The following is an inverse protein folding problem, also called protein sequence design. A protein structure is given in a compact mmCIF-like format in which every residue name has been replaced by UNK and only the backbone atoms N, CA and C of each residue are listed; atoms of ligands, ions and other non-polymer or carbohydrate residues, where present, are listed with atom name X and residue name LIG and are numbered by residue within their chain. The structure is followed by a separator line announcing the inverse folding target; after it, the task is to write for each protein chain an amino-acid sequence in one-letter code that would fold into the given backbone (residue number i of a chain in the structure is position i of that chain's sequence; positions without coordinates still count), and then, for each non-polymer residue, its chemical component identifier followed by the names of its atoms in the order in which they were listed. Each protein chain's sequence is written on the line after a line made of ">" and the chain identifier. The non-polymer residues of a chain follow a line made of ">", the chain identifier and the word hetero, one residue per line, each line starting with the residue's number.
data_IF_476277832234
#
_entry.id   IF_476277832234
#
_cell.length_a   1.000
_cell.length_b   1.000
_cell.length_c   1.000
_cell.angle_alpha   90.00
_cell.angle_beta   90.00
_cell.angle_gamma   90.00
#
_symmetry.space_group_name_H-M   'P 1'
#
loop_
_entity.id
_entity.type
_entity.pdbx_description
1 polymer ?
#
# COMPACT_ATOMS: atom_id res chain seq x y z
N UNK A 1 -8.15 -13.58 -10.71
CA UNK A 1 -8.59 -13.89 -9.28
C UNK A 1 -8.53 -15.38 -9.11
N UNK A 2 -7.99 -15.67 -7.87
CA UNK A 2 -7.95 -17.10 -7.29
C UNK A 2 -8.03 -16.75 -5.74
N UNK A 3 -7.90 -17.98 -4.85
CA UNK A 3 -8.88 -17.88 -3.52
C UNK A 3 -8.21 -16.74 -2.51
N UNK A 4 -6.94 -16.09 -2.52
CA UNK A 4 -6.53 -14.77 -2.39
C UNK A 4 -6.32 -13.74 -2.65
N UNK A 5 -6.40 -13.77 -4.14
CA UNK A 5 -5.91 -12.85 -4.50
C UNK A 5 -7.05 -11.86 -5.80
N UNK A 6 -7.05 -10.33 -5.43
CA UNK A 6 -7.86 -9.80 -6.26
C UNK A 6 -6.99 -8.98 -7.31
N UNK A 7 -7.17 -8.76 -8.65
CA UNK A 7 -6.42 -8.02 -9.54
C UNK A 7 -7.82 -7.04 -10.74
N UNK A 8 -6.79 -5.65 -10.62
CA UNK A 8 -8.10 -4.85 -11.65
C UNK A 8 -7.69 -3.98 -11.60
N UNK A 9 -8.56 -2.44 -12.03
CA UNK A 9 -8.26 -0.99 -12.16
C UNK A 9 -9.06 -0.42 -11.99
N UNK A 10 -8.70 1.17 -11.76
CA UNK A 10 -9.54 2.03 -11.66
C UNK A 10 -9.22 2.79 -12.71
N UNK A 11 -10.23 3.19 -13.61
CA UNK A 11 -10.40 4.42 -14.64
C UNK A 11 -11.39 5.81 -13.86
N UNK A 12 -10.16 6.70 -13.95
CA UNK A 12 -10.75 8.20 -13.23
C UNK A 12 -10.58 9.35 -14.17
N UNK A 13 -11.44 9.90 -14.70
CA UNK A 13 -11.61 11.51 -15.53
C UNK A 13 -11.22 12.47 -14.60
N UNK A 14 -10.60 13.42 -14.53
CA UNK A 14 -10.09 14.11 -14.08
C UNK A 14 -9.69 15.20 -14.68
N UNK A 15 -8.04 15.77 -14.49
CA UNK A 15 -7.11 16.31 -14.88
C UNK A 15 -6.98 15.85 -16.15
N UNK A 16 -6.37 14.52 -15.79
CA UNK A 16 -5.70 13.55 -16.71
C UNK A 16 -7.47 12.96 -17.69
N UNK A 17 -7.64 13.19 -18.84
CA UNK A 17 -9.40 12.38 -18.83
C UNK A 17 -9.09 11.28 -19.15
N UNK A 18 -7.92 9.99 -18.75
CA UNK A 18 -7.43 8.93 -19.30
C UNK A 18 -7.34 8.57 -18.11
N UNK A 19 -6.88 8.72 -17.13
CA UNK A 19 -6.19 8.44 -15.97
C UNK A 19 -6.34 6.63 -15.49
N UNK A 20 -5.57 5.52 -15.73
CA UNK A 20 -5.61 4.39 -15.16
C UNK A 20 -4.76 3.98 -13.97
N UNK A 21 -5.41 3.23 -13.05
CA UNK A 21 -4.48 3.21 -12.35
C UNK A 21 -4.90 1.20 -11.54
N UNK A 22 -4.23 0.85 -11.92
CA UNK A 22 -3.94 -0.96 -11.84
C UNK A 22 -3.53 -1.43 -10.43
N UNK A 23 -4.59 -2.23 -9.94
CA UNK A 23 -3.79 -3.15 -8.65
C UNK A 23 -4.29 -4.57 -8.70
N UNK A 24 -2.64 -5.13 -8.01
CA UNK A 24 -2.76 -6.28 -7.46
C UNK A 24 -3.08 -6.11 -6.02
N UNK A 25 -4.14 -7.49 -5.14
CA UNK A 25 -4.20 -7.62 -3.94
C UNK A 25 -4.43 -8.99 -3.10
N UNK A 26 -3.00 -9.03 -2.37
CA UNK A 26 -3.10 -10.57 -1.59
C UNK A 26 -3.76 -10.67 -0.18
N UNK A 27 -4.30 -11.15 -0.15
CA UNK A 27 -5.45 -11.45 1.47
C UNK A 27 -4.74 -12.45 2.14
N UNK A 28 -4.57 -12.66 3.47
CA UNK A 28 -4.38 -13.70 4.12
C UNK A 28 -5.16 -15.11 4.74
N UNK A 29 -6.23 -14.62 4.37
CA UNK A 29 -7.13 -15.25 4.03
C UNK A 29 -7.90 -15.72 2.85
N UNK A 30 -8.45 -16.78 2.56
CA UNK A 30 -9.23 -17.46 1.44
C UNK A 30 -10.82 -16.84 1.46
N UNK A 31 -11.08 -16.05 0.11
CA UNK A 31 -12.19 -15.40 -0.64
C UNK A 31 -12.99 -16.51 -0.76
N UNK A 32 -14.12 -17.06 0.01
CA UNK A 32 -15.01 -17.81 -0.06
C UNK A 32 -16.17 -17.55 -0.78
N UNK A 33 -16.39 -16.34 -1.09
CA UNK A 33 -17.38 -15.15 -1.74
C UNK A 33 -17.23 -14.15 -2.29
N UNK A 34 -17.60 -14.13 -3.72
CA UNK A 34 -17.53 -12.51 -4.23
C UNK A 34 -19.19 -12.05 -4.87
N UNK A 35 -18.87 -11.00 -4.78
CA UNK A 35 -19.78 -9.77 -5.19
C UNK A 35 -19.36 -8.56 -5.88
N UNK A 36 -19.65 -8.65 -7.19
CA UNK A 36 -19.35 -6.83 -7.81
C UNK A 36 -20.67 -6.34 -7.76
N UNK A 37 -20.83 -5.45 -7.52
CA UNK A 37 -21.86 -3.99 -8.24
C UNK A 37 -21.60 -3.63 -9.02
N UNK A 38 -22.16 -3.64 -10.14
CA UNK A 38 -21.55 -3.33 -11.12
C UNK A 38 -22.33 -1.41 -11.66
N UNK A 39 -23.39 -0.98 -10.38
CA UNK A 39 -23.91 0.19 -10.58
C UNK A 39 -23.07 1.01 -9.55
N UNK A 40 -22.49 0.49 -8.66
CA UNK A 40 -21.42 1.26 -7.65
C UNK A 40 -20.25 1.30 -7.62
N UNK A 41 -19.93 0.29 -8.87
CA UNK A 41 -18.23 -0.52 -9.15
C UNK A 41 -17.92 -0.57 -7.53
N UNK A 42 -18.67 -1.70 -6.67
CA UNK A 42 -17.95 -1.94 -5.95
C UNK A 42 -17.61 -3.36 -5.61
N UNK A 43 -16.75 -3.90 -5.14
CA UNK A 43 -16.21 -5.62 -4.99
C UNK A 43 -16.72 -5.94 -3.64
N UNK A 44 -17.22 -6.80 -3.19
CA UNK A 44 -18.02 -7.06 -2.03
C UNK A 44 -16.71 -8.44 -1.55
N UNK A 45 -16.15 -8.54 -0.74
CA UNK A 45 -15.76 -9.74 -0.59
C UNK A 45 -16.26 -10.29 0.79
N UNK A 46 -16.12 -12.14 0.68
CA UNK A 46 -16.36 -12.51 2.03
C UNK A 46 -15.25 -13.84 1.97
N UNK A 47 -14.20 -13.71 3.47
CA UNK A 47 -13.46 -14.35 3.86
C UNK A 47 -13.79 -15.59 4.68
N UNK A 48 -12.99 -16.62 4.56
CA UNK A 48 -13.43 -17.90 5.29
C UNK A 48 -12.66 -16.97 6.63
N UNK A 49 -13.59 -17.67 7.62
CA UNK A 49 -13.24 -16.85 9.16
C UNK A 49 -13.12 -18.31 10.21
N UNK A 50 -12.67 -19.19 9.76
CA UNK A 50 -12.46 -20.28 10.23
C UNK A 50 -11.50 -20.74 11.68
N UNK A 51 -10.82 -19.25 11.52
CA UNK A 51 -9.89 -19.53 13.04
C UNK A 51 -10.84 -19.19 13.89
N UNK A 52 -11.11 -19.70 15.28
CA UNK A 52 -11.87 -19.78 16.10
C UNK A 52 -11.53 -17.96 17.01
N UNK A 53 -11.19 -16.73 16.46
CA UNK A 53 -10.49 -15.67 17.67
C UNK A 53 -12.16 -14.78 17.27
N UNK A 54 -12.73 -14.27 17.91
CA UNK A 54 -13.65 -12.94 18.39
C UNK A 54 -13.45 -12.43 17.82
N UNK A 55 -12.68 -11.95 16.64
CA UNK A 55 -12.30 -10.63 15.97
C UNK A 55 -10.99 -11.26 15.00
N UNK A 56 -11.37 -11.95 14.05
CA UNK A 56 -10.54 -12.14 12.57
C UNK A 56 -9.66 -11.40 11.95
N UNK A 57 -8.71 -10.74 12.13
CA UNK A 57 -7.75 -9.83 11.63
C UNK A 57 -7.45 -10.55 10.03
N UNK A 58 -7.93 -9.55 8.98
CA UNK A 58 -7.59 -10.19 7.63
C UNK A 58 -6.39 -9.03 7.32
N UNK A 59 -5.14 -9.57 6.79
CA UNK A 59 -3.88 -8.86 6.27
C UNK A 59 -4.53 -8.80 5.23
N UNK A 60 -4.04 -7.42 4.01
CA UNK A 60 -4.26 -7.46 2.80
C UNK A 60 -3.16 -6.42 2.21
N UNK A 61 -2.23 -7.19 1.31
CA UNK A 61 -1.08 -6.55 0.67
C UNK A 61 -1.27 -6.12 -0.66
N UNK A 62 -0.84 -4.71 -1.18
CA UNK A 62 -2.09 -4.27 -2.10
C UNK A 62 -0.61 -3.58 -3.22
N UNK A 63 -0.57 -3.61 -4.23
CA UNK A 63 0.52 -3.03 -4.84
C UNK A 63 -0.19 -2.65 -6.34
N UNK A 64 0.26 -1.38 -6.86
CA UNK A 64 -0.16 -1.03 -7.41
C UNK A 64 0.37 -0.44 -8.55
N UNK A 65 0.01 -0.24 -10.28
CA UNK A 65 0.95 0.04 -11.00
C UNK A 65 -0.07 1.14 -12.26
N UNK A 66 1.11 1.73 -13.35
CA UNK A 66 0.12 2.70 -14.35
C UNK A 66 0.33 2.39 -15.51
N UNK A 67 1.08 1.02 -15.63
CA UNK A 67 0.62 0.65 -16.64
C UNK A 67 -0.14 -0.82 -16.80
N UNK A 68 -0.39 -2.39 -16.46
CA UNK A 68 -1.16 -3.10 -16.78
C UNK A 68 -1.52 -4.01 -14.93
N UNK A 69 -2.18 -5.06 -14.83
CA UNK A 69 -2.74 -5.92 -13.97
C UNK A 69 -1.36 -6.75 -13.67
N UNK A 70 -0.72 -6.91 -14.78
CA UNK A 70 0.76 -7.83 -15.00
C UNK A 70 2.04 -7.05 -13.93
N UNK A 71 1.69 -5.80 -13.89
CA UNK A 71 2.76 -4.53 -13.25
C UNK A 71 2.24 -4.80 -12.02
N UNK A 72 0.93 -4.67 -11.92
CA UNK A 72 1.01 -4.36 -10.45
C UNK A 72 1.13 -5.83 -9.52
N UNK A 73 1.23 -6.69 -10.44
CA UNK A 73 1.52 -8.53 -9.91
C UNK A 73 2.75 -8.34 -9.51
N UNK A 74 3.92 -7.91 -10.18
CA UNK A 74 5.22 -8.09 -10.29
C UNK A 74 5.86 -7.13 -9.26
N UNK A 75 4.86 -5.64 -9.35
CA UNK A 75 5.40 -5.33 -8.56
C UNK A 75 5.05 -5.27 -6.66
N UNK A 76 3.73 -6.13 -6.33
CA UNK A 76 3.43 -6.81 -5.08
C UNK A 76 4.79 -7.93 -5.19
N UNK A 77 5.14 -8.81 -5.77
CA UNK A 77 5.62 -10.06 -5.52
C UNK A 77 7.14 -9.99 -5.35
N UNK A 78 7.41 -8.44 -6.38
CA UNK A 78 9.13 -7.82 -5.45
C UNK A 78 9.17 -7.50 -4.46
N UNK A 79 8.30 -7.45 -3.58
CA UNK A 79 8.32 -6.61 -2.12
C UNK A 79 8.70 -7.67 -1.52
N UNK A 80 8.81 -7.54 -0.49
CA UNK A 80 9.37 -8.73 0.96
C UNK A 80 7.80 -8.88 1.54
N UNK A 81 7.76 -10.61 1.64
CA UNK A 81 5.89 -10.73 2.18
C UNK A 81 6.85 -11.11 3.73
N UNK A 82 6.17 -9.49 4.10
CA UNK A 82 6.22 -9.69 5.84
C UNK A 82 4.39 -9.21 5.90
N UNK A 83 4.81 -9.83 7.49
CA UNK A 83 3.27 -9.56 8.23
C UNK A 83 2.99 -7.77 8.54
N UNK A 84 2.25 -6.97 8.12
CA UNK A 84 1.94 -6.04 9.12
C UNK A 84 2.94 -5.32 10.04
N UNK A 85 2.89 -6.31 11.00
CA UNK A 85 3.48 -5.38 12.18
C UNK A 85 4.73 -5.44 11.63
N UNK A 86 5.69 -6.15 11.14
CA UNK A 86 6.51 -6.49 10.71
C UNK A 86 6.85 -4.86 9.08
N UNK A 87 6.20 -5.33 8.82
CA UNK A 87 6.41 -3.90 7.38
C UNK A 87 6.69 -2.40 8.12
N UNK A 88 5.75 -2.67 9.67
CA UNK A 88 5.45 -1.34 10.27
C UNK A 88 6.95 -0.41 10.95
N UNK A 89 7.52 -1.69 11.63
CA UNK A 89 8.54 -1.92 12.19
C UNK A 89 10.05 -1.61 11.46
N UNK A 90 9.88 -2.24 10.16
CA UNK A 90 10.50 -2.39 9.17
C UNK A 90 10.79 -0.96 8.51
N UNK A 91 9.67 0.18 8.20
CA UNK A 91 9.34 1.29 7.92
C UNK A 91 9.62 2.47 8.97
N UNK A 92 9.35 1.94 10.25
CA UNK A 92 10.04 3.31 11.11
C UNK A 92 11.46 2.89 11.53
N UNK A 93 12.03 1.81 11.44
CA UNK A 93 13.63 1.88 11.63
C UNK A 93 14.37 2.75 10.03
N UNK A 94 13.77 2.39 8.84
CA UNK A 94 14.02 3.50 8.13
C UNK A 94 13.75 4.58 7.87
N UNK A 95 12.71 5.00 8.17
CA UNK A 95 12.36 6.45 8.33
C UNK A 95 13.13 7.00 9.56
N UNK A 96 13.21 6.50 11.02
CA UNK A 96 14.38 7.05 12.15
C UNK A 96 15.78 7.30 11.25
N UNK A 97 16.51 5.71 10.38
CA UNK A 97 17.96 6.19 9.73
C UNK A 97 18.12 7.24 9.05
N UNK A 98 17.20 7.75 7.98
CA UNK A 98 16.70 8.99 7.45
C UNK A 98 16.78 10.13 8.32
N UNK A 99 16.04 10.34 9.30
CA UNK A 99 15.20 11.61 9.77
C UNK A 99 16.55 11.92 10.93
N UNK A 100 17.36 11.33 11.18
CA UNK A 100 18.79 11.03 12.40
C UNK A 100 20.10 11.23 11.89
N UNK A 101 19.61 11.39 9.98
CA UNK A 101 21.13 12.35 9.63
C UNK A 101 20.87 13.81 9.88
N UNK A 102 20.13 14.28 10.31
CA UNK A 102 20.09 15.72 10.97
C UNK A 102 19.32 15.79 12.62
N UNK A 103 20.25 16.14 12.91
CA UNK A 103 20.30 16.18 14.48
C UNK A 103 19.91 17.91 15.22
N UNK A 104 18.65 18.20 15.22
CA UNK A 104 18.74 20.02 15.88
C UNK A 104 19.36 19.80 17.43
N UNK A 105 20.03 21.24 17.82
CA UNK A 105 20.28 21.25 19.23
C UNK A 105 19.76 22.43 19.96
N UNK A 106 18.58 22.06 20.69
CA UNK A 106 18.58 23.50 21.57
C UNK A 106 17.14 24.37 21.48
N UNK A 107 16.61 23.35 20.96
CA UNK A 107 15.19 23.31 19.89
C UNK A 107 14.16 22.82 21.40
N UNK A 108 13.02 24.21 21.40
CA UNK A 108 12.05 22.69 22.26
C UNK A 108 11.41 22.16 20.97
N UNK A 109 10.68 20.81 22.32
CA UNK A 109 9.84 19.95 21.77
C UNK A 109 9.12 20.30 20.47
N UNK A 110 8.15 21.07 20.52
CA UNK A 110 7.40 21.89 19.71
C UNK A 110 8.30 22.34 18.31
N UNK A 111 9.46 22.60 18.26
CA UNK A 111 10.08 23.06 17.32
C UNK A 111 11.05 22.10 16.96
N UNK A 112 11.21 21.04 17.31
CA UNK A 112 11.81 19.69 16.90
C UNK A 112 10.63 18.89 15.98
N UNK A 113 9.50 19.10 16.71
CA UNK A 113 8.09 18.41 15.44
C UNK A 113 8.09 19.38 14.24
N UNK A 114 7.77 20.15 14.52
CA UNK A 114 7.78 21.41 13.17
C UNK A 114 8.97 21.07 12.20
N UNK A 115 9.62 20.89 12.57
CA UNK A 115 11.38 20.70 12.21
C UNK A 115 11.13 19.36 11.54
N UNK A 116 11.30 17.99 12.26
CA UNK A 116 11.21 16.83 11.42
C UNK A 116 10.08 16.30 10.43
N UNK A 117 9.01 17.63 10.82
CA UNK A 117 7.62 16.77 9.89
C UNK A 117 7.68 17.70 8.48
N UNK A 118 8.93 18.96 8.71
CA UNK A 118 9.12 19.73 7.29
C UNK A 118 9.74 18.72 6.77
N UNK A 119 10.76 18.15 7.34
CA UNK A 119 12.17 17.50 6.93
C UNK A 119 11.34 15.84 6.32
N UNK A 120 10.60 15.38 6.92
CA UNK A 120 9.57 14.35 6.40
C UNK A 120 9.04 14.38 5.01
N UNK A 121 8.77 15.82 4.74
CA UNK A 121 8.05 15.98 3.57
C UNK A 121 8.35 16.68 2.78
N UNK A 122 10.03 17.16 2.76
CA UNK A 122 10.79 17.08 1.66
C UNK A 122 10.90 16.07 0.91
N UNK A 123 11.05 14.60 1.80
CA UNK A 123 11.26 13.18 1.82
C UNK A 123 10.09 12.20 0.62
N UNK A 124 9.30 13.05 0.71
CA UNK A 124 8.08 12.59 -0.21
C UNK A 124 8.06 12.70 -1.51
N UNK A 125 8.80 13.13 -2.03
CA UNK A 125 8.80 13.69 -3.46
C UNK A 125 10.03 14.64 -3.73
N UNK A 126 10.66 14.40 -5.01
CA UNK A 126 10.47 13.17 -5.68
C UNK A 126 10.62 12.15 -5.42
N UNK A 127 9.45 10.86 -6.54
CA UNK A 127 9.21 9.77 -6.19
C UNK A 127 9.66 9.18 -7.61
N UNK A 128 9.52 7.62 -7.33
CA UNK A 128 10.06 6.81 -8.53
C UNK A 128 8.40 6.51 -8.79
N UNK A 129 8.25 6.46 -10.27
CA UNK A 129 6.72 6.54 -10.70
C UNK A 129 6.56 5.08 -11.60
N UNK A 130 7.93 4.39 -11.31
CA UNK A 130 8.02 3.40 -12.89
C UNK A 130 7.51 2.13 -11.90
N UNK A 131 7.27 1.24 -12.36
CA UNK A 131 7.01 -0.37 -11.87
C UNK A 131 8.37 -0.98 -11.71
N UNK A 132 8.41 -1.95 -11.03
CA UNK A 132 9.69 -2.80 -10.26
C UNK A 132 10.84 -3.26 -11.65
N UNK A 133 10.27 -3.18 -13.19
CA UNK A 133 10.45 -3.44 -13.97
C UNK A 133 10.75 -2.51 -15.09
N UNK A 134 10.99 -1.00 -14.46
CA UNK A 134 11.21 -0.18 -15.22
C UNK A 134 10.50 0.47 -16.13
N UNK A 135 9.33 0.24 -16.46
CA UNK A 135 7.98 0.56 -16.88
C UNK A 135 7.09 1.99 -16.64
#
# INVERSE_FOLDING_TARGET
>A
MNDTTVVGYRHSKSWNPNHKVYFAAVFSNKIIRHRFDDTTKRLFLAFDNTLEAKTAVIEARVAISSTDENGAMKNLLSQECLRFDQAKEKNLQLWEAELSKLQIQGATDKQKEIFYTAYYHCMIAPNLYSDTDGR
#
